data_IF_695134322770
#
_entry.id   IF_695134322770
#
_cell.length_a   1.000
_cell.length_b   1.000
_cell.length_c   1.000
_cell.angle_alpha   90.00
_cell.angle_beta   90.00
_cell.angle_gamma   90.00
#
_symmetry.space_group_name_H-M   'P 1'
#
loop_
_entity.id
_entity.type
_entity.pdbx_description
1 polymer ?
#
# COMPACT_ATOMS: atom_id res chain seq x y z
N UNK A 1 15.34 -49.39 26.60
CA UNK A 1 14.36 -49.27 25.95
C UNK A 1 13.89 -47.65 25.58
N UNK A 2 13.93 -46.34 24.93
CA UNK A 2 13.62 -46.35 23.68
C UNK A 2 12.47 -46.02 23.55
N UNK A 3 11.59 -45.54 23.29
CA UNK A 3 11.35 -44.16 22.79
C UNK A 3 11.43 -43.12 23.42
N UNK A 4 11.79 -41.59 22.39
CA UNK A 4 11.12 -40.11 22.78
C UNK A 4 10.68 -39.83 21.68
N UNK A 5 9.91 -38.25 21.97
CA UNK A 5 8.95 -37.47 21.08
C UNK A 5 8.06 -37.72 20.40
N UNK A 6 7.09 -36.97 20.24
CA UNK A 6 6.01 -36.05 19.03
C UNK A 6 5.72 -34.80 19.66
N UNK A 7 7.17 -33.84 19.70
CA UNK A 7 6.23 -32.19 19.53
C UNK A 7 6.26 -31.99 17.99
N UNK A 8 4.92 -31.61 17.88
CA UNK A 8 3.94 -31.11 16.97
C UNK A 8 4.78 -29.65 16.88
N UNK A 9 5.76 -29.81 15.68
CA UNK A 9 6.74 -28.86 14.59
C UNK A 9 5.31 -28.03 14.00
N UNK A 10 5.40 -26.25 14.71
CA UNK A 10 4.36 -25.94 13.97
C UNK A 10 5.32 -25.14 12.51
N UNK A 11 5.01 -25.49 11.16
CA UNK A 11 5.96 -25.53 10.08
C UNK A 11 6.35 -24.17 10.09
N UNK A 12 7.28 -23.26 10.45
CA UNK A 12 7.18 -22.31 10.41
C UNK A 12 7.42 -21.60 8.88
N UNK A 13 7.51 -21.96 7.64
CA UNK A 13 7.91 -21.59 6.69
C UNK A 13 6.82 -21.62 5.60
N UNK A 14 5.70 -21.36 5.98
CA UNK A 14 4.88 -21.48 5.05
C UNK A 14 4.10 -19.63 5.39
N UNK A 15 4.07 -19.41 6.64
CA UNK A 15 3.95 -17.76 7.43
C UNK A 15 5.07 -17.22 6.44
N UNK A 16 6.41 -17.18 6.37
CA UNK A 16 7.61 -16.59 5.93
C UNK A 16 7.12 -16.71 4.41
N UNK A 17 7.20 -17.71 3.68
CA UNK A 17 6.54 -17.82 2.41
C UNK A 17 5.36 -16.76 2.49
N UNK A 18 4.32 -16.60 3.05
CA UNK A 18 3.39 -15.65 2.74
C UNK A 18 3.66 -13.98 2.57
N UNK A 19 4.30 -14.03 4.02
CA UNK A 19 4.59 -12.35 4.20
C UNK A 19 5.57 -11.94 3.08
N UNK A 20 6.69 -12.79 2.42
CA UNK A 20 7.31 -12.36 1.05
C UNK A 20 6.58 -12.01 0.18
N UNK A 21 5.64 -12.71 -0.21
CA UNK A 21 4.69 -12.44 -1.14
C UNK A 21 4.00 -11.22 -1.20
N UNK A 22 3.96 -10.42 0.22
CA UNK A 22 2.93 -9.46 0.54
C UNK A 22 3.77 -8.36 0.47
N UNK A 23 5.17 -8.46 0.64
CA UNK A 23 6.09 -7.23 0.38
C UNK A 23 6.14 -6.70 -0.60
N UNK A 24 6.21 -7.78 -1.59
CA UNK A 24 5.73 -6.41 -3.20
C UNK A 24 5.23 -5.50 -3.40
N UNK A 25 3.71 -5.93 -3.17
CA UNK A 25 2.45 -5.40 -3.28
C UNK A 25 2.35 -4.02 -2.38
N UNK A 26 3.26 -4.71 -1.20
CA UNK A 26 2.81 -3.87 -0.03
C UNK A 26 3.88 -2.41 -0.37
N UNK A 27 5.13 -2.15 -0.98
CA UNK A 27 5.98 -1.44 -1.17
C UNK A 27 5.76 -0.62 -2.51
N UNK A 28 5.14 -1.42 -3.58
CA UNK A 28 4.67 -0.90 -4.75
C UNK A 28 3.18 -0.08 -3.70
N UNK A 29 2.20 -0.01 -3.10
CA UNK A 29 1.46 0.18 -2.59
C UNK A 29 1.80 1.43 -2.01
N UNK A 30 2.80 1.16 -0.85
CA UNK A 30 3.10 2.19 -0.05
C UNK A 30 3.95 3.38 -1.40
N UNK A 31 4.85 3.37 -2.12
CA UNK A 31 4.91 4.61 -2.74
C UNK A 31 4.05 4.97 -3.69
N UNK A 32 2.93 4.32 -4.39
CA UNK A 32 1.49 5.03 -4.62
C UNK A 32 1.00 5.72 -3.71
N UNK A 33 1.25 6.00 -2.39
CA UNK A 33 0.49 6.42 -1.20
C UNK A 33 1.36 8.10 -1.52
N UNK A 34 2.81 7.50 -1.01
CA UNK A 34 3.68 8.81 -0.89
C UNK A 34 3.78 9.70 -2.21
N UNK A 35 3.68 9.23 -3.54
CA UNK A 35 4.00 10.10 -4.39
C UNK A 35 2.80 9.80 -5.66
N UNK A 36 2.05 9.32 -5.77
CA UNK A 36 1.06 9.11 -6.69
C UNK A 36 -0.57 9.69 -6.55
N UNK A 37 -1.08 10.21 -7.11
CA UNK A 37 -2.38 10.61 -6.83
C UNK A 37 -3.42 9.64 -6.75
N UNK A 38 -4.32 9.61 -6.18
CA UNK A 38 -5.76 8.87 -6.30
C UNK A 38 -5.74 8.04 -7.27
N UNK A 39 -5.43 8.07 -8.63
CA UNK A 39 -5.55 7.29 -9.72
C UNK A 39 -4.70 6.21 -9.71
N UNK A 40 -3.38 6.87 -9.04
CA UNK A 40 -1.93 5.63 -8.97
C UNK A 40 -2.66 4.82 -7.54
N UNK A 41 -3.19 5.17 -6.35
CA UNK A 41 -3.75 4.15 -5.28
C UNK A 41 -4.46 3.25 -5.90
N UNK A 42 -5.75 3.55 -6.33
CA UNK A 42 -6.52 2.82 -7.10
C UNK A 42 -6.01 1.61 -8.09
N UNK A 43 -4.86 2.80 -9.10
CA UNK A 43 -4.06 1.56 -9.96
C UNK A 43 -3.82 0.17 -9.25
N UNK A 44 -2.83 0.18 -7.97
CA UNK A 44 -2.07 -0.27 -7.20
C UNK A 44 -2.94 -1.32 -6.49
N UNK A 45 -3.82 -0.83 -5.91
CA UNK A 45 -5.00 -1.34 -4.92
C UNK A 45 -5.55 -2.71 -6.22
N UNK A 46 -5.75 -2.46 -7.06
CA UNK A 46 -6.17 -3.50 -8.24
C UNK A 46 -5.42 -4.51 -8.36
N UNK A 47 -4.03 -3.87 -8.89
CA UNK A 47 -2.98 -4.74 -8.93
C UNK A 47 -2.67 -5.56 -7.98
N UNK A 48 -2.53 -5.43 -6.72
CA UNK A 48 -2.39 -5.97 -5.48
C UNK A 48 -3.73 -7.05 -5.44
N UNK A 49 -5.04 -6.45 -5.59
CA UNK A 49 -6.08 -7.50 -5.65
C UNK A 49 -5.87 -8.66 -6.46
N UNK A 50 -5.49 -8.51 -7.83
CA UNK A 50 -5.41 -9.55 -8.50
C UNK A 50 -4.25 -10.40 -8.41
N UNK A 51 -3.51 -10.09 -7.79
CA UNK A 51 -2.15 -10.66 -7.73
C UNK A 51 -2.67 -11.84 -6.44
N UNK A 52 -3.38 -10.99 -5.11
CA UNK A 52 -3.85 -12.11 -4.19
C UNK A 52 -4.86 -12.40 -4.49
N UNK A 53 -5.91 -12.01 -5.36
CA UNK A 53 -6.96 -13.21 -5.94
C UNK A 53 -6.64 -14.49 -6.21
N UNK A 54 -5.33 -14.55 -7.06
CA UNK A 54 -4.94 -15.44 -8.07
C UNK A 54 -3.83 -16.11 -7.34
N UNK A 55 -3.16 -16.05 -6.01
CA UNK A 55 -3.20 -17.14 -4.82
C UNK A 55 -4.20 -17.64 -3.75
N UNK A 56 -5.26 -16.70 -3.93
CA UNK A 56 -6.43 -17.11 -2.79
C UNK A 56 -7.89 -17.96 -2.97
N UNK A 57 -7.78 -19.55 -2.79
CA UNK A 57 -9.16 -19.71 -3.14
C UNK A 57 -10.45 -19.37 -2.44
N UNK A 58 -10.55 -18.72 -1.59
CA UNK A 58 -12.03 -17.92 -1.06
C UNK A 58 -11.70 -16.71 -0.36
N UNK A 59 -13.65 -16.00 -0.50
CA UNK A 59 -13.52 -14.55 0.49
C UNK A 59 -13.06 -14.50 1.43
N UNK A 60 -13.21 -15.15 2.27
CA UNK A 60 -12.02 -14.86 3.32
C UNK A 60 -10.30 -14.76 3.68
N UNK A 61 -10.05 -15.80 2.80
CA UNK A 61 -8.42 -15.99 2.49
C UNK A 61 -8.17 -14.55 1.84
N UNK A 62 -9.17 -14.07 0.85
CA UNK A 62 -8.78 -12.72 -0.16
C UNK A 62 -8.89 -11.82 1.07
N UNK A 63 -9.65 -11.40 1.94
CA UNK A 63 -9.89 -9.98 2.76
C UNK A 63 -8.50 -10.23 3.90
N UNK A 64 -8.36 -11.28 4.65
CA UNK A 64 -7.55 -11.83 5.59
C UNK A 64 -6.41 -11.28 4.75
N UNK A 65 -5.63 -11.86 3.53
CA UNK A 65 -4.65 -10.97 2.42
C UNK A 65 -4.47 -9.79 2.76
N UNK A 66 -5.95 -9.00 2.26
CA UNK A 66 -5.84 -7.62 1.70
C UNK A 66 -5.55 -7.07 3.41
N UNK A 67 -6.04 -7.22 4.34
CA UNK A 67 -6.37 -6.68 6.15
C UNK A 67 -4.20 -6.57 6.27
N UNK A 68 -3.72 -7.92 6.01
CA UNK A 68 -2.32 -7.92 6.43
C UNK A 68 -1.21 -7.37 5.16
N UNK A 69 -1.92 -7.18 4.19
CA UNK A 69 -1.30 -6.10 3.23
C UNK A 69 -1.36 -4.58 3.49
N UNK A 70 -2.27 -4.05 3.87
CA UNK A 70 -3.30 -2.89 4.87
C UNK A 70 -1.82 -2.71 5.91
N UNK A 71 -2.02 -3.45 6.67
CA UNK A 71 -0.35 -3.24 8.09
C UNK A 71 0.29 -3.28 7.00
N UNK A 72 0.70 -4.13 6.51
CA UNK A 72 2.64 -3.72 5.96
C UNK A 72 2.57 -2.55 5.12
N UNK A 73 1.33 -2.24 4.45
CA UNK A 73 1.77 -0.69 3.66
C UNK A 73 1.24 0.62 4.82
N UNK A 74 1.11 0.52 5.81
CA UNK A 74 1.04 1.27 7.02
C UNK A 74 2.26 1.01 7.89
N UNK A 75 2.96 0.29 8.28
CA UNK A 75 3.72 -0.35 8.42
C UNK A 75 5.36 0.59 7.99
N UNK A 76 4.93 0.30 6.92
CA UNK A 76 6.13 0.83 6.10
C UNK A 76 5.97 2.68 5.22
N UNK A 77 5.08 2.77 5.58
CA UNK A 77 4.93 4.59 5.59
C UNK A 77 5.20 5.40 7.21
N UNK A 78 5.09 4.09 7.90
CA UNK A 78 5.36 4.81 9.26
C UNK A 78 6.61 5.05 9.58
N UNK A 79 7.45 4.36 8.52
CA UNK A 79 9.30 4.09 8.83
C UNK A 79 9.40 5.33 7.85
N UNK A 80 8.82 5.98 6.87
CA UNK A 80 9.54 6.85 5.88
C UNK A 80 8.75 8.50 6.47
N UNK A 81 7.38 8.12 7.20
CA UNK A 81 7.58 9.64 7.16
C UNK A 81 7.04 9.67 9.06
N UNK A 82 7.15 10.53 9.67
CA UNK A 82 6.94 10.24 10.78
C UNK A 82 5.55 10.89 11.43
N UNK A 83 4.62 10.37 10.82
CA UNK A 83 3.16 9.56 11.38
C UNK A 83 3.16 9.30 12.03
N UNK A 84 3.76 9.39 13.24
CA UNK A 84 3.12 8.37 14.28
C UNK A 84 1.95 7.85 14.05
N UNK A 85 1.88 6.59 14.81
CA UNK A 85 1.05 5.46 14.96
C UNK A 85 -0.18 6.26 15.41
N UNK A 86 -1.03 7.11 14.75
CA UNK A 86 -2.47 7.08 15.14
C UNK A 86 -3.22 6.10 14.75
N UNK A 87 -4.02 6.08 15.59
CA UNK A 87 -4.88 4.41 15.56
C UNK A 87 -5.64 4.38 13.71
N UNK A 88 -5.56 5.03 12.87
CA UNK A 88 -5.87 4.82 11.20
C UNK A 88 -5.04 3.43 11.17
N UNK A 89 -3.80 3.29 11.58
CA UNK A 89 -3.34 1.96 11.22
C UNK A 89 -3.86 0.89 11.16
N UNK A 90 -4.91 0.69 12.21
CA UNK A 90 -5.65 -0.21 12.57
C UNK A 90 -6.93 -0.15 11.93
N UNK A 91 -7.62 1.17 11.80
CA UNK A 91 -9.00 1.24 11.29
C UNK A 91 -9.21 0.75 9.60
N UNK A 92 -7.91 0.83 9.09
CA UNK A 92 -8.00 0.39 7.83
C UNK A 92 -7.64 -0.62 6.94
N UNK A 93 -6.97 -1.76 8.22
CA UNK A 93 -6.72 -3.22 8.16
C UNK A 93 -8.24 -3.53 8.35
N UNK A 94 -8.74 -3.23 9.15
CA UNK A 94 -10.64 -3.45 10.41
C UNK A 94 -11.05 -2.97 8.94
N UNK A 95 -11.63 -2.02 8.32
CA UNK A 95 -12.13 -2.32 7.09
C UNK A 95 -12.82 -2.99 6.16
N UNK A 96 -11.81 -3.45 5.63
CA UNK A 96 -11.80 -4.86 4.97
C UNK A 96 -12.73 -5.76 4.92
N UNK A 97 -13.32 -6.09 6.91
CA UNK A 97 -13.92 -6.70 6.88
C UNK A 97 -15.78 -6.65 7.11
N UNK A 98 -15.56 -5.22 6.55
CA UNK A 98 -16.76 -4.60 6.82
C UNK A 98 -17.72 -5.10 5.51
N UNK A 99 -16.68 -5.07 4.32
CA UNK A 99 -17.53 -5.07 3.04
C UNK A 99 -17.62 -6.64 2.64
N UNK A 100 -18.95 -7.13 1.79
CA UNK A 100 -19.09 -8.09 1.26
C UNK A 100 -18.72 -7.93 -0.19
N UNK A 101 -18.43 -6.56 -0.73
CA UNK A 101 -17.93 -7.01 -2.45
C UNK A 101 -16.52 -6.25 -2.64
N UNK A 102 -15.92 -6.34 -3.36
CA UNK A 102 -14.34 -6.10 -4.04
C UNK A 102 -14.47 -4.28 -3.87
N UNK A 103 -15.68 -4.16 -4.66
CA UNK A 103 -15.54 -2.80 -5.34
C UNK A 103 -15.89 -1.69 -4.24
N UNK A 104 -16.90 -2.04 -2.93
CA UNK A 104 -17.14 -1.34 -1.99
C UNK A 104 -15.71 -1.30 -1.21
N UNK A 105 -15.29 -2.09 -1.17
CA UNK A 105 -13.86 -2.62 -0.31
C UNK A 105 -12.82 -1.37 -0.81
N UNK A 106 -12.56 -1.52 -2.36
CA UNK A 106 -11.62 -0.34 -3.11
C UNK A 106 -11.77 1.01 -2.75
N UNK A 107 -13.11 1.40 -2.71
CA UNK A 107 -14.02 2.56 -2.46
C UNK A 107 -12.96 2.82 -0.78
N UNK A 108 -13.43 2.35 -0.28
CA UNK A 108 -12.86 2.43 1.13
C UNK A 108 -11.54 2.70 1.25
N UNK A 109 -10.81 1.81 0.94
CA UNK A 109 -9.17 1.69 0.75
C UNK A 109 -8.34 3.08 0.43
N UNK A 110 -9.24 2.98 -0.93
CA UNK A 110 -8.46 4.44 -1.83
C UNK A 110 -9.16 5.32 -1.36
N UNK A 111 -9.95 5.58 -0.46
CA UNK A 111 -10.47 7.02 0.13
C UNK A 111 -9.23 7.17 1.42
N UNK A 112 -9.26 6.04 2.05
CA UNK A 112 -8.17 5.91 3.80
C UNK A 112 -6.99 6.53 2.93
N UNK A 113 -6.05 5.14 2.16
CA UNK A 113 -5.18 5.72 1.56
C UNK A 113 -4.90 7.17 1.22
N UNK A 114 -6.11 7.65 0.39
CA UNK A 114 -5.76 9.14 0.08
C UNK A 114 -5.89 9.97 1.07
N UNK A 115 -6.12 9.77 2.39
CA UNK A 115 -6.26 10.78 3.53
C UNK A 115 -4.81 10.45 4.21
N UNK A 116 -4.41 9.44 4.19
CA UNK A 116 -3.00 9.14 4.46
C UNK A 116 -1.96 9.99 3.92
N UNK A 117 -1.59 9.62 2.59
CA UNK A 117 -0.70 10.77 1.67
C UNK A 117 -1.60 12.18 1.62
N UNK A 118 -2.74 12.80 2.37
CA UNK A 118 -2.72 14.38 2.57
C UNK A 118 -2.15 14.32 3.49
N UNK A 119 -2.18 13.57 4.92
CA UNK A 119 -1.40 13.96 5.80
C UNK A 119 -0.03 13.82 6.19
N UNK A 120 0.53 13.20 4.94
CA UNK A 120 2.08 13.31 4.62
C UNK A 120 2.46 14.20 3.66
N UNK A 121 2.04 15.27 3.11
CA UNK A 121 2.11 16.15 2.62
C UNK A 121 2.08 17.48 3.10
N UNK A 122 0.88 16.92 4.02
CA UNK A 122 0.84 18.71 5.09
C UNK A 122 1.58 18.44 5.94
N UNK A 123 2.20 17.33 6.09
CA UNK A 123 3.09 17.76 7.79
C UNK A 123 4.81 17.97 7.46
N UNK A 124 5.64 17.49 6.26
CA UNK A 124 6.73 18.21 6.03
C UNK A 124 7.28 18.27 4.28
N UNK A 125 7.82 19.41 4.41
CA UNK A 125 8.54 20.36 3.42
C UNK A 125 9.47 19.40 2.27
N UNK A 126 10.47 17.54 2.62
CA UNK A 126 10.29 17.04 2.06
C UNK A 126 9.52 16.46 1.56
N UNK A 127 8.17 16.52 1.66
CA UNK A 127 6.92 15.22 0.92
C UNK A 127 7.71 15.88 -0.75
N UNK A 128 7.57 17.22 -1.18
CA UNK A 128 8.03 17.55 -2.76
C UNK A 128 8.83 17.06 -3.13
N UNK A 129 10.14 16.97 -2.84
CA UNK A 129 11.34 15.88 -3.40
C UNK A 129 11.27 15.07 -3.02
N UNK A 130 10.46 14.32 -2.45
CA UNK A 130 10.26 12.63 -2.44
C UNK A 130 9.61 12.09 -3.30
N UNK A 131 8.26 13.19 -3.75
CA UNK A 131 7.01 13.19 -4.94
C UNK A 131 8.00 13.41 -6.15
N UNK A 132 9.08 14.39 -6.74
CA UNK A 132 10.33 14.88 -7.78
C UNK A 132 10.79 13.66 -8.15
N UNK A 133 11.33 13.08 -7.18
CA UNK A 133 12.54 11.23 -7.40
C UNK A 133 11.50 10.48 -7.30
N UNK A 134 10.43 9.98 -6.63
CA UNK A 134 9.26 9.18 -7.63
C UNK A 134 8.94 9.39 -8.54
N UNK A 135 8.53 10.52 -9.44
CA UNK A 135 8.36 11.44 -10.48
C UNK A 135 9.31 10.89 -11.86
N UNK A 136 10.39 11.48 -11.65
CA UNK A 136 11.55 11.13 -12.38
C UNK A 136 11.56 9.38 -12.70
N UNK A 137 11.98 9.05 -11.03
CA UNK A 137 12.03 7.22 -11.58
C UNK A 137 10.93 6.37 -11.93
N UNK A 138 9.64 6.62 -12.00
CA UNK A 138 8.53 6.52 -12.53
C UNK A 138 8.37 6.62 -14.22
N UNK A 139 9.29 8.27 -14.98
CA UNK A 139 9.02 8.50 -15.98
C UNK A 139 10.46 8.59 -16.91
N UNK A 140 11.45 7.68 -16.40
CA UNK A 140 13.30 7.43 -16.75
C UNK A 140 13.17 7.42 -17.71
N UNK A 141 12.09 6.36 -18.51
CA UNK A 141 11.93 5.73 -19.93
C UNK A 141 11.47 6.61 -20.70
N UNK A 142 10.58 7.92 -20.55
CA UNK A 142 10.40 9.27 -21.75
C UNK A 142 10.62 9.94 -21.16
N UNK A 143 10.82 11.19 -22.11
CA UNK A 143 11.69 12.01 -22.12
C UNK A 143 10.59 13.29 -21.38
N UNK A 144 10.98 13.61 -20.06
CA UNK A 144 10.21 14.36 -19.03
C UNK A 144 10.08 15.82 -19.61
N UNK A 145 8.55 16.32 -20.25
CA UNK A 145 8.20 17.00 -20.50
C UNK A 145 8.06 18.30 -19.12
N UNK A 146 8.63 19.47 -19.69
CA UNK A 146 8.27 20.91 -19.00
C UNK A 146 6.86 21.08 -18.28
N UNK A 147 6.22 20.95 -19.18
CA UNK A 147 4.41 20.42 -19.00
C UNK A 147 3.91 19.82 -18.13
N UNK A 148 4.02 18.71 -18.01
CA UNK A 148 4.19 17.55 -16.84
C UNK A 148 4.82 17.96 -15.42
N UNK A 149 5.45 18.57 -15.35
CA UNK A 149 6.49 19.42 -14.19
C UNK A 149 5.33 20.60 -13.91
N UNK A 150 4.84 21.02 -14.42
CA UNK A 150 3.58 22.01 -14.12
C UNK A 150 3.00 21.78 -13.49
N UNK A 151 2.20 20.57 -13.73
CA UNK A 151 1.10 19.89 -13.11
C UNK A 151 1.34 19.56 -12.04
N UNK A 152 2.33 18.90 -11.66
CA UNK A 152 2.67 18.80 -10.45
C UNK A 152 2.90 19.76 -9.17
N UNK A 153 3.13 20.93 -9.77
CA UNK A 153 3.67 22.40 -9.04
C UNK A 153 2.25 23.21 -8.74
N UNK A 154 1.55 22.94 -9.59
CA UNK A 154 -0.08 23.54 -9.39
C UNK A 154 -0.26 25.02 -10.18
N UNK A 155 0.59 24.96 -10.82
CA UNK A 155 1.20 26.19 -12.10
C UNK A 155 0.08 25.98 -12.82
N UNK A 156 -0.76 26.32 -12.72
CA UNK A 156 -1.84 26.76 -13.77
C UNK A 156 -1.80 28.42 -13.05
N UNK A 157 -0.41 28.89 -13.84
CA UNK A 157 -0.33 30.05 -14.37
C UNK A 157 -1.19 30.73 -15.37
N UNK A 158 -2.42 31.23 -15.11
CA UNK A 158 -3.08 31.19 -16.19
C UNK A 158 -4.68 31.79 -15.56
N UNK A 159 -4.20 33.05 -15.20
CA UNK A 159 -5.13 34.10 -15.77
C UNK A 159 -6.85 33.47 -15.54
#
# INVERSE_FOLDING_TARGET
>A
MRRPRSVLGTRPGLQSRRRSRLDQPALALSRAVETGGMAGIVASLDEAAASLAAGNASRPAFSSAMAELMTLVMAELGRHGGTSADGRHGSLAASVYRHAKWCTMREELAAGLSAVQQSLDASDSGSVLRRMTGFIERHYSEPLRLETLAELFGYNSGT
#
